data_IF_028690087658
#
_entry.id   IF_028690087658
#
_cell.length_a   1.000
_cell.length_b   1.000
_cell.length_c   1.000
_cell.angle_alpha   90.00
_cell.angle_beta   90.00
_cell.angle_gamma   90.00
#
_symmetry.space_group_name_H-M   'P 1'
#
loop_
_entity.id
_entity.type
_entity.pdbx_description
1 polymer ?
#
# COMPACT_ATOMS: atom_id res chain seq x y z
N UNK A 1 -22.90 15.92 1.57
CA UNK A 1 -23.39 17.03 0.67
C UNK A 1 -24.47 16.69 -0.08
N UNK A 2 -24.78 15.36 -0.26
CA UNK A 2 -26.49 15.64 -1.55
C UNK A 2 -27.46 15.71 -0.30
N UNK A 3 -27.52 15.74 0.90
CA UNK A 3 -28.54 16.49 1.82
C UNK A 3 -28.57 18.29 1.20
N UNK A 4 -27.02 18.64 1.77
CA UNK A 4 -27.08 20.67 1.47
C UNK A 4 -27.43 20.83 0.07
N UNK A 5 -27.02 20.01 -1.08
CA UNK A 5 -27.28 20.25 -2.63
C UNK A 5 -29.01 19.96 -2.77
N UNK A 6 -29.37 19.10 -2.49
CA UNK A 6 -30.89 19.16 -2.28
C UNK A 6 -31.54 19.97 -1.68
N UNK A 7 -31.02 20.50 -0.79
CA UNK A 7 -31.26 22.12 0.16
C UNK A 7 -31.62 23.12 -0.51
N UNK A 8 -30.10 23.09 -0.99
CA UNK A 8 -29.71 24.44 -2.03
C UNK A 8 -30.70 24.48 -3.22
N UNK A 9 -30.89 23.34 -3.92
CA UNK A 9 -31.47 23.80 -5.22
C UNK A 9 -33.35 23.35 -5.35
N UNK A 10 -33.64 22.70 -4.16
CA UNK A 10 -35.22 21.86 -4.20
C UNK A 10 -35.77 22.91 -3.32
N UNK A 11 -35.39 23.84 -2.14
CA UNK A 11 -36.10 24.96 -1.05
C UNK A 11 -35.47 26.09 -1.12
N UNK A 12 -36.70 26.85 -1.65
CA UNK A 12 -36.29 27.89 -2.48
C UNK A 12 -36.46 29.22 -1.27
N UNK A 13 -36.03 29.17 -0.22
CA UNK A 13 -36.20 30.16 0.89
C UNK A 13 -35.17 29.72 1.75
N UNK A 14 -34.22 28.69 1.83
CA UNK A 14 -33.25 28.07 3.07
C UNK A 14 -31.96 29.18 3.20
N UNK A 15 -32.23 29.81 4.27
CA UNK A 15 -30.32 29.98 4.54
C UNK A 15 -29.44 29.20 4.26
N UNK A 16 -28.47 28.82 3.51
CA UNK A 16 -27.67 27.76 3.54
C UNK A 16 -26.13 28.00 4.49
N UNK A 17 -25.54 26.67 5.04
CA UNK A 17 -24.42 27.57 5.98
C UNK A 17 -23.58 27.74 4.56
N UNK A 18 -22.29 28.70 5.51
CA UNK A 18 -20.83 28.43 4.94
C UNK A 18 -20.64 26.98 4.97
N UNK A 19 -19.38 26.03 3.43
CA UNK A 19 -19.05 25.11 3.57
C UNK A 19 -17.38 25.71 4.02
N UNK A 20 -16.67 25.29 4.52
CA UNK A 20 -14.82 25.28 4.34
C UNK A 20 -14.20 23.67 4.63
N UNK A 21 -13.28 23.44 3.17
CA UNK A 21 -13.13 22.31 2.99
C UNK A 21 -11.35 22.88 3.54
N UNK A 22 -11.02 21.69 4.60
CA UNK A 22 -9.84 21.88 5.13
C UNK A 22 -8.96 20.63 4.42
N UNK A 23 -7.81 20.88 3.44
CA UNK A 23 -6.91 19.57 3.25
C UNK A 23 -6.12 19.72 2.85
N UNK A 24 -4.59 19.19 2.89
CA UNK A 24 -3.23 19.08 2.75
C UNK A 24 -3.18 18.88 0.97
N UNK A 25 -4.44 17.80 0.43
CA UNK A 25 -4.20 17.95 -0.78
C UNK A 25 -5.07 17.73 -1.24
N UNK A 26 -5.96 18.01 -2.22
CA UNK A 26 -6.98 17.91 -2.91
C UNK A 26 -7.04 16.40 -4.14
N UNK A 27 -5.88 15.92 -3.80
CA UNK A 27 -5.65 15.05 -4.80
C UNK A 27 -6.22 15.07 -6.84
N UNK A 28 -5.46 14.53 -7.10
CA UNK A 28 -5.57 14.38 -8.61
C UNK A 28 -6.47 13.45 -9.44
N UNK A 29 -7.10 12.22 -8.09
CA UNK A 29 -7.57 11.07 -8.85
C UNK A 29 -6.44 9.89 -9.67
N UNK A 30 -6.75 9.40 -10.49
CA UNK A 30 -5.96 9.19 -11.71
C UNK A 30 -5.89 9.50 -12.98
N UNK A 31 -5.69 10.77 -12.77
CA UNK A 31 -5.47 11.86 -13.85
C UNK A 31 -4.29 11.65 -14.24
N UNK A 32 -4.12 11.70 -15.42
CA UNK A 32 -2.75 11.50 -16.24
C UNK A 32 -2.20 12.14 -16.59
N UNK A 33 -2.74 13.83 -17.00
CA UNK A 33 -2.08 14.83 -17.47
C UNK A 33 -3.18 15.99 -16.48
N UNK A 34 -2.61 16.87 -17.05
CA UNK A 34 -3.00 18.25 -16.15
C UNK A 34 -4.28 19.39 -16.50
N UNK A 35 -4.93 19.20 -17.65
CA UNK A 35 -6.28 19.28 -17.37
C UNK A 35 -7.35 17.93 -17.14
N UNK A 36 -7.43 16.70 -17.14
CA UNK A 36 -7.96 15.85 -16.77
C UNK A 36 -7.69 16.01 -14.69
N UNK A 37 -6.20 16.76 -14.19
CA UNK A 37 -5.92 16.79 -12.56
C UNK A 37 -7.29 18.00 -12.24
N UNK A 38 -7.55 18.92 -13.21
CA UNK A 38 -8.63 20.73 -13.05
C UNK A 38 -9.60 20.00 -12.69
N UNK A 39 -10.32 19.10 -14.24
CA UNK A 39 -11.53 18.83 -14.21
C UNK A 39 -11.28 18.03 -13.06
N UNK A 40 -11.02 17.13 -12.20
CA UNK A 40 -11.25 16.25 -11.29
C UNK A 40 -11.36 17.30 -9.67
N UNK A 41 -10.41 18.52 -9.99
CA UNK A 41 -10.58 19.50 -9.25
C UNK A 41 -11.49 20.53 -8.93
N UNK A 42 -12.01 20.45 -10.13
CA UNK A 42 -13.74 21.25 -10.44
C UNK A 42 -14.74 20.95 -9.87
N UNK A 43 -14.64 19.10 -10.30
CA UNK A 43 -15.78 18.45 -9.93
C UNK A 43 -15.98 18.40 -7.98
N UNK A 44 -14.88 18.13 -7.65
CA UNK A 44 -14.70 18.59 -6.10
C UNK A 44 -14.99 19.38 -5.60
N UNK A 45 -14.62 20.51 -6.08
CA UNK A 45 -15.04 22.22 -5.78
C UNK A 45 -16.72 22.15 -5.91
N UNK A 46 -17.31 21.36 -7.06
CA UNK A 46 -18.89 21.75 -7.58
C UNK A 46 -19.15 20.93 -6.30
N UNK A 47 -18.49 19.47 -5.80
CA UNK A 47 -19.61 18.63 -5.41
C UNK A 47 -19.54 19.32 -3.55
N UNK A 48 -18.83 19.97 -3.19
CA UNK A 48 -18.71 20.85 -2.10
C UNK A 48 -19.33 22.23 -1.64
N UNK A 49 -19.68 22.59 -3.13
CA UNK A 49 -19.84 23.85 -2.95
C UNK A 49 -18.88 25.28 -2.82
N UNK A 50 -17.93 25.24 -3.41
CA UNK A 50 -16.57 25.73 -2.88
C UNK A 50 -16.35 26.53 -4.15
N UNK A 51 -16.45 27.93 -3.81
CA UNK A 51 -16.44 28.94 -5.17
C UNK A 51 -14.68 29.64 -5.48
N UNK A 52 -13.85 29.05 -3.96
CA UNK A 52 -12.62 29.94 -4.01
C UNK A 52 -11.51 28.65 -3.05
N UNK A 53 -10.73 28.12 -4.10
CA UNK A 53 -9.38 27.64 -3.25
C UNK A 53 -8.65 28.31 -2.68
N UNK A 54 -8.42 28.09 -1.54
CA UNK A 54 -7.54 29.23 -0.54
C UNK A 54 -5.59 28.24 -0.48
N UNK A 55 -4.89 28.82 -1.28
CA UNK A 55 -3.52 28.45 -1.02
C UNK A 55 -2.60 29.40 -0.82
N UNK A 56 -1.71 28.95 -0.33
CA UNK A 56 -0.22 30.55 0.68
C UNK A 56 -0.08 30.55 -0.74
N UNK A 57 0.08 32.01 -0.95
CA UNK A 57 0.69 32.96 -2.48
C UNK A 57 2.27 33.86 -1.81
N UNK A 58 1.88 34.47 -0.79
CA UNK A 58 2.11 35.76 -0.75
C UNK A 58 3.68 35.12 0.38
N UNK A 59 3.22 34.56 1.07
CA UNK A 59 4.18 34.06 2.08
C UNK A 59 4.54 32.24 2.12
N UNK A 60 4.76 32.12 0.72
CA UNK A 60 4.68 30.80 0.59
C UNK A 60 6.60 30.36 1.36
N UNK A 61 7.86 31.77 0.87
CA UNK A 61 9.11 31.43 1.64
C UNK A 61 9.00 30.91 2.92
N UNK A 62 7.84 31.77 4.11
CA UNK A 62 7.56 31.72 5.83
C UNK A 62 7.33 30.27 4.94
N UNK A 63 5.87 29.61 4.19
CA UNK A 63 5.71 28.59 4.78
C UNK A 63 6.36 27.35 4.56
N UNK A 64 7.74 27.48 3.31
CA UNK A 64 8.85 26.44 3.18
C UNK A 64 9.97 26.45 4.10
N UNK A 65 10.32 27.51 4.95
CA UNK A 65 11.19 27.32 6.11
C UNK A 65 10.67 26.34 7.43
N UNK A 66 9.44 26.34 7.50
CA UNK A 66 8.72 25.42 8.17
C UNK A 66 8.88 24.15 8.33
N UNK A 67 8.79 23.23 6.97
CA UNK A 67 8.94 22.37 6.27
C UNK A 67 9.88 21.73 5.14
N UNK A 68 11.04 22.17 5.75
CA UNK A 68 12.10 21.54 4.32
C UNK A 68 12.76 20.31 4.96
N UNK A 69 11.85 19.35 4.67
CA UNK A 69 12.20 17.50 3.96
C UNK A 69 12.55 17.64 2.44
N UNK A 70 13.46 17.88 1.84
CA UNK A 70 14.10 17.41 0.11
C UNK A 70 13.96 16.00 0.45
N UNK A 71 13.18 14.76 0.22
CA UNK A 71 13.27 13.38 -0.03
C UNK A 71 14.37 13.53 -1.04
N UNK A 72 15.69 12.73 -0.46
CA UNK A 72 16.40 12.37 -2.16
C UNK A 72 16.57 10.76 -2.18
N UNK A 73 15.77 10.83 -3.65
CA UNK A 73 16.16 9.45 -4.14
C UNK A 73 17.50 8.86 -4.50
N UNK A 74 18.12 7.65 -3.67
CA UNK A 74 19.23 7.21 -4.21
C UNK A 74 18.89 5.93 -4.88
N UNK A 75 18.79 5.78 -6.52
CA UNK A 75 18.96 4.51 -7.26
C UNK A 75 20.20 3.42 -6.75
N UNK A 76 20.19 2.59 -6.14
CA UNK A 76 21.18 1.80 -5.88
C UNK A 76 21.03 0.46 -6.74
N UNK A 77 21.99 0.38 -7.45
CA UNK A 77 22.01 -0.87 -8.50
C UNK A 77 22.13 -2.48 -7.58
N UNK A 78 21.27 -3.21 -7.67
CA UNK A 78 21.04 -4.45 -6.96
C UNK A 78 22.76 -5.35 -7.32
N UNK A 79 23.69 -5.26 -6.76
CA UNK A 79 24.93 -6.23 -6.78
C UNK A 79 24.42 -7.55 -5.69
N UNK A 80 23.95 -8.31 -6.69
CA UNK A 80 24.32 -10.12 -5.90
C UNK A 80 24.59 -10.65 -6.26
N UNK A 81 25.64 -10.38 -5.38
CA UNK A 81 26.14 -12.21 -6.01
C UNK A 81 25.51 -13.80 -5.41
N UNK A 82 25.34 -14.37 -6.49
CA UNK A 82 24.13 -15.10 -6.72
C UNK A 82 24.74 -16.76 -5.79
N UNK A 83 25.65 -16.78 -5.67
CA UNK A 83 26.18 -18.26 -4.53
C UNK A 83 25.74 -18.64 -3.60
N UNK A 84 24.97 -17.57 -2.69
CA UNK A 84 24.26 -17.71 -1.47
C UNK A 84 23.21 -18.51 -2.00
N UNK A 85 22.35 -17.85 -3.04
CA UNK A 85 20.99 -18.27 -3.16
C UNK A 85 21.29 -19.86 -3.97
N UNK A 86 21.66 -20.36 -4.27
CA UNK A 86 22.19 -21.54 -5.16
C UNK A 86 22.48 -22.62 -3.98
N UNK A 87 23.55 -22.27 -3.06
CA UNK A 87 23.54 -22.88 -2.04
C UNK A 87 22.19 -23.42 -1.17
N UNK A 88 21.55 -22.19 -0.81
CA UNK A 88 19.85 -22.73 -0.29
C UNK A 88 19.42 -23.55 -0.48
N UNK A 89 19.07 -23.35 -2.48
CA UNK A 89 18.38 -24.17 -3.00
C UNK A 89 18.67 -25.65 -3.17
N UNK A 90 20.00 -25.52 -3.32
CA UNK A 90 20.24 -27.53 -3.20
C UNK A 90 20.23 -27.96 -2.20
N UNK A 91 20.29 -27.07 -0.76
CA UNK A 91 20.00 -27.48 1.00
C UNK A 91 18.62 -27.85 0.84
N UNK A 92 17.59 -27.19 0.13
CA UNK A 92 16.27 -27.54 0.34
C UNK A 92 16.09 -29.00 -0.81
N UNK A 93 16.39 -29.04 -1.69
CA UNK A 93 16.20 -30.30 -2.67
C UNK A 93 16.63 -31.80 -1.97
N UNK A 94 17.61 -31.49 -1.39
CA UNK A 94 18.64 -32.31 -1.08
C UNK A 94 18.00 -33.08 0.44
N UNK A 95 17.58 -32.05 1.58
CA UNK A 95 16.83 -32.86 2.34
C UNK A 95 15.33 -33.27 2.46
N UNK A 96 14.71 -33.59 0.86
CA UNK A 96 13.54 -34.44 0.68
C UNK A 96 12.40 -34.19 1.68
N UNK A 97 12.11 -32.88 2.15
CA UNK A 97 10.51 -32.80 2.95
C UNK A 97 9.54 -32.97 2.15
N UNK A 98 8.78 -34.27 2.04
CA UNK A 98 7.63 -34.41 1.34
C UNK A 98 6.88 -33.20 0.36
N UNK A 99 7.16 -33.11 -0.36
CA UNK A 99 6.53 -31.94 -0.71
C UNK A 99 5.19 -31.92 -1.01
N UNK A 100 4.41 -32.99 -1.32
CA UNK A 100 3.16 -32.79 -1.91
C UNK A 100 1.84 -31.90 -0.77
N UNK A 101 2.16 -32.31 0.77
CA UNK A 101 1.22 -31.59 1.58
C UNK A 101 1.91 -29.71 2.02
N UNK A 102 3.19 -29.53 1.73
CA UNK A 102 3.58 -28.56 1.65
C UNK A 102 3.66 -27.56 0.48
N UNK A 103 3.53 -28.23 -0.47
CA UNK A 103 3.41 -27.29 -1.78
C UNK A 103 1.75 -26.85 -2.09
N UNK A 104 0.85 -27.83 -1.69
CA UNK A 104 -0.67 -27.01 -1.55
C UNK A 104 -0.35 -26.10 -0.41
N UNK A 105 -0.14 -26.17 0.36
CA UNK A 105 0.01 -24.86 1.44
C UNK A 105 0.95 -24.10 1.12
N UNK A 106 1.90 -23.85 -0.12
CA UNK A 106 2.50 -23.17 -0.57
C UNK A 106 2.87 -22.45 -2.05
N UNK A 107 1.19 -22.45 -2.73
CA UNK A 107 0.93 -22.17 -3.55
C UNK A 107 1.32 -20.68 -4.44
N UNK A 108 1.77 -20.98 -5.54
CA UNK A 108 2.42 -19.90 -5.98
C UNK A 108 3.31 -18.70 -4.96
N UNK A 109 4.48 -19.48 -5.04
CA UNK A 109 5.53 -17.87 -4.13
C UNK A 109 6.03 -17.04 -4.77
N UNK A 110 6.21 -15.51 -4.83
CA UNK A 110 6.58 -14.47 -5.43
C UNK A 110 7.84 -14.83 -5.29
N UNK A 111 8.25 -15.04 -6.94
CA UNK A 111 9.53 -15.40 -7.49
C UNK A 111 10.60 -14.53 -6.73
N UNK A 112 10.70 -13.48 -5.94
CA UNK A 112 11.55 -12.70 -5.38
C UNK A 112 11.46 -12.84 -4.26
N UNK A 113 12.42 -13.19 -3.39
CA UNK A 113 12.42 -13.51 -2.01
C UNK A 113 12.65 -12.13 -1.04
N UNK A 114 12.88 -11.04 -1.63
CA UNK A 114 13.55 -9.81 -1.22
C UNK A 114 11.99 -8.60 -1.22
N UNK A 115 11.16 -9.30 -1.54
CA UNK A 115 10.27 -8.13 -1.98
C UNK A 115 9.00 -8.03 -1.04
N UNK A 116 8.48 -7.08 -0.30
CA UNK A 116 7.50 -6.74 0.27
C UNK A 116 6.25 -7.95 0.01
N UNK A 117 6.33 -8.19 -1.65
CA UNK A 117 5.23 -9.67 -1.41
C UNK A 117 5.38 -10.62 -1.05
N UNK A 118 6.46 -11.70 -0.76
CA UNK A 118 7.39 -12.89 -0.19
C UNK A 118 7.24 -12.74 1.23
N UNK A 119 7.27 -11.02 1.63
CA UNK A 119 7.35 -11.33 3.13
C UNK A 119 5.99 -11.33 3.43
N UNK A 120 4.93 -10.69 2.75
CA UNK A 120 3.48 -10.87 3.03
C UNK A 120 2.89 -12.50 2.78
N UNK A 121 2.83 -13.19 1.62
CA UNK A 121 2.90 -14.40 1.19
C UNK A 121 3.42 -15.27 2.65
N UNK A 122 4.97 -15.14 3.05
CA UNK A 122 5.45 -16.14 4.36
C UNK A 122 4.15 -15.14 5.31
N UNK A 123 4.20 -14.28 5.78
CA UNK A 123 3.22 -14.24 6.85
C UNK A 123 1.84 -14.84 6.59
N UNK A 124 1.34 -14.57 5.76
CA UNK A 124 -0.41 -15.74 5.12
C UNK A 124 -0.27 -16.88 5.01
N UNK A 125 1.21 -17.36 4.60
CA UNK A 125 1.02 -18.90 4.84
C UNK A 125 1.41 -19.32 6.06
N UNK A 126 2.26 -18.59 6.49
CA UNK A 126 2.60 -18.91 8.46
C UNK A 126 0.82 -19.25 9.04
N UNK A 127 0.08 -17.36 8.89
CA UNK A 127 -1.33 -18.03 8.99
C UNK A 127 -2.27 -19.02 9.40
N UNK A 128 -1.97 -19.21 7.74
CA UNK A 128 -2.45 -20.44 6.90
C UNK A 128 -2.51 -21.58 7.51
N UNK A 129 -1.35 -21.90 7.47
CA UNK A 129 -0.83 -23.21 8.37
C UNK A 129 -0.97 -23.60 10.09
N UNK A 130 -0.59 -21.72 10.72
CA UNK A 130 -1.35 -21.92 12.30
C UNK A 130 -2.41 -22.19 12.08
N UNK A 131 -3.71 -22.27 11.30
CA UNK A 131 -5.05 -23.08 11.19
C UNK A 131 -5.43 -24.43 11.14
N UNK A 132 -4.24 -24.80 10.39
CA UNK A 132 -4.03 -26.69 9.87
C UNK A 132 -3.13 -26.93 11.39
N UNK A 133 -2.35 -26.36 11.79
CA UNK A 133 -2.19 -27.09 12.99
C UNK A 133 -2.41 -27.61 14.24
N UNK A 134 -3.91 -27.40 13.85
CA UNK A 134 -4.69 -27.87 15.09
C UNK A 134 -5.01 -29.53 15.01
N UNK A 135 -4.50 -30.01 13.66
CA UNK A 135 -4.97 -31.13 13.59
C UNK A 135 -3.41 -32.41 13.85
N UNK A 136 -2.45 -32.12 13.43
CA UNK A 136 -1.25 -32.83 13.17
C UNK A 136 -0.18 -32.18 13.88
N UNK A 137 0.42 -33.07 14.80
CA UNK A 137 1.99 -32.17 15.82
C UNK A 137 2.97 -32.01 15.22
N UNK A 138 3.39 -32.73 14.02
CA UNK A 138 4.67 -32.69 13.48
C UNK A 138 4.73 -31.65 12.03
N UNK A 139 3.86 -31.37 11.79
CA UNK A 139 3.46 -30.69 10.74
C UNK A 139 3.85 -29.03 11.29
N UNK A 140 3.78 -28.77 12.05
CA UNK A 140 3.66 -27.35 12.67
C UNK A 140 5.21 -27.30 13.11
N UNK A 141 5.82 -28.39 13.92
CA UNK A 141 7.76 -28.04 13.76
C UNK A 141 8.32 -28.05 12.46
N UNK A 142 7.54 -28.55 11.39
CA UNK A 142 8.56 -28.72 10.14
C UNK A 142 8.60 -27.44 9.43
N UNK A 143 7.42 -26.56 9.36
CA UNK A 143 6.71 -25.47 8.46
C UNK A 143 7.44 -24.38 9.89
N UNK A 144 7.61 -23.93 11.26
CA UNK A 144 8.48 -23.23 12.24
C UNK A 144 9.78 -23.65 11.11
N UNK A 145 10.61 -24.57 11.49
CA UNK A 145 11.55 -24.65 11.09
C UNK A 145 12.00 -24.28 9.61
N UNK A 146 11.38 -24.20 8.54
CA UNK A 146 11.33 -23.53 7.25
C UNK A 146 10.70 -22.56 7.05
N UNK A 147 9.98 -22.32 8.01
CA UNK A 147 9.82 -20.65 8.43
C UNK A 147 11.26 -19.69 8.93
N UNK A 148 11.80 -20.05 9.91
CA UNK A 148 12.87 -19.43 10.52
C UNK A 148 14.44 -19.63 9.56
N UNK A 149 13.99 -20.47 8.52
CA UNK A 149 14.97 -20.49 7.71
C UNK A 149 14.91 -19.68 6.32
N UNK A 150 13.60 -19.72 6.37
CA UNK A 150 13.26 -18.46 5.19
C UNK A 150 13.72 -16.75 5.58
N UNK A 151 13.37 -16.48 7.29
CA UNK A 151 13.79 -15.71 7.67
C UNK A 151 15.41 -14.51 8.07
N UNK A 152 16.75 -15.67 7.07
CA UNK A 152 17.83 -14.92 7.06
C UNK A 152 17.84 -14.45 6.10
#
# INVERSE_FOLDING_TARGET
MNYYRRHKFEMKSGKIPQVLGLTASPGTNRADDGFSAVQHLQSLMANLDVSKLSVVRKHEQELLNIHQHLQTFKFVPLKGDKTFDRTVSSFLMVNGLDTKTLLTALENPPNNKRERRYVHWINETKRKTESVMLMDADVPRLIHICLRLLEM
#
